data_IF_315315055507
#
_entry.id   IF_315315055507
#
_cell.length_a   1.000
_cell.length_b   1.000
_cell.length_c   1.000
_cell.angle_alpha   90.00
_cell.angle_beta   90.00
_cell.angle_gamma   90.00
#
_symmetry.space_group_name_H-M   'P 1'
#
loop_
_entity.id
_entity.type
_entity.pdbx_description
1 polymer ?
#
# COMPACT_ATOMS: atom_id res chain seq x y z
N UNK A 1 -0.79 -1.39 13.52
CA UNK A 1 -0.76 -2.29 12.54
C UNK A 1 0.44 -2.84 11.95
N UNK A 2 1.17 -4.02 12.59
CA UNK A 2 2.49 -4.14 11.56
C UNK A 2 2.84 -5.75 11.12
N UNK A 3 3.63 -6.13 10.40
CA UNK A 3 4.06 -7.36 9.72
C UNK A 3 5.47 -7.46 9.32
N UNK A 4 5.59 -8.80 9.19
CA UNK A 4 7.49 -8.61 9.29
C UNK A 4 7.80 -8.86 7.65
N UNK A 5 8.83 -8.14 7.74
CA UNK A 5 8.95 -8.24 6.43
C UNK A 5 10.51 -8.99 6.36
N UNK A 6 10.68 -9.71 4.88
CA UNK A 6 12.13 -10.28 4.41
C UNK A 6 13.35 -9.44 5.14
N UNK A 7 13.24 -8.81 4.81
CA UNK A 7 15.09 -7.79 4.42
C UNK A 7 14.99 -6.62 5.37
N UNK A 8 14.03 -6.35 6.07
CA UNK A 8 13.96 -5.01 6.69
C UNK A 8 13.26 -4.93 8.56
N UNK A 9 13.39 -6.09 8.71
CA UNK A 9 12.85 -6.73 10.27
C UNK A 9 11.10 -6.20 10.11
N UNK A 10 10.52 -5.57 11.38
CA UNK A 10 9.10 -5.27 11.19
C UNK A 10 8.67 -4.10 10.42
N UNK A 11 7.41 -3.91 10.14
CA UNK A 11 7.47 -2.71 9.31
C UNK A 11 5.55 -2.38 9.76
N UNK A 12 5.51 -1.35 10.50
CA UNK A 12 4.13 -0.41 10.80
C UNK A 12 3.85 0.13 9.53
N UNK A 13 2.63 -0.13 9.91
CA UNK A 13 1.90 0.36 8.96
C UNK A 13 0.86 1.61 9.04
N UNK A 14 1.24 2.54 8.14
CA UNK A 14 0.79 4.13 8.63
C UNK A 14 -0.68 4.46 7.42
N UNK A 15 -1.53 5.11 8.07
CA UNK A 15 -2.39 5.45 7.18
C UNK A 15 -2.44 6.67 7.36
N UNK A 16 -2.40 7.82 6.42
CA UNK A 16 -2.74 9.22 6.06
C UNK A 16 -3.50 9.08 4.91
N UNK A 17 -3.63 10.70 4.46
CA UNK A 17 -4.23 10.85 3.38
C UNK A 17 -4.16 11.90 2.91
N UNK A 18 -3.86 11.18 1.21
CA UNK A 18 -3.28 12.53 0.23
C UNK A 18 -4.14 14.00 0.68
N UNK A 19 -4.01 15.37 -0.29
CA UNK A 19 -4.15 16.02 -0.47
C UNK A 19 -5.78 16.43 -0.65
N UNK A 20 -5.74 15.21 -2.09
CA UNK A 20 -7.22 15.28 -2.39
C UNK A 20 -8.39 14.20 -1.40
N UNK A 21 -8.03 13.94 0.13
CA UNK A 21 -8.57 12.94 0.46
C UNK A 21 -8.40 11.56 0.57
N UNK A 22 -7.78 11.23 -0.47
CA UNK A 22 -7.49 9.48 -1.02
C UNK A 22 -6.77 8.77 0.13
N UNK A 23 -6.63 8.01 0.63
CA UNK A 23 -6.23 6.85 1.37
C UNK A 23 -4.85 7.07 0.79
N UNK A 24 -3.59 7.29 1.76
CA UNK A 24 -2.18 7.00 1.94
C UNK A 24 -1.72 6.27 2.68
N UNK A 25 -0.47 5.50 2.39
CA UNK A 25 -0.36 4.26 3.03
C UNK A 25 1.16 3.90 3.25
N UNK A 26 1.57 4.66 4.27
CA UNK A 26 3.19 3.90 4.25
C UNK A 26 3.71 3.18 5.23
N UNK A 27 4.91 2.67 5.02
CA UNK A 27 5.65 1.70 5.85
C UNK A 27 6.73 2.59 6.90
N UNK A 28 7.00 2.22 8.03
CA UNK A 28 8.02 2.57 8.64
C UNK A 28 8.44 1.49 10.01
N UNK A 29 10.26 1.48 9.95
CA UNK A 29 10.76 1.00 10.68
C UNK A 29 9.85 1.07 12.12
N UNK A 30 11.09 -0.24 12.97
CA UNK A 30 10.30 0.17 14.48
C UNK A 30 10.72 1.42 15.07
N UNK A 31 11.66 1.98 14.45
CA UNK A 31 12.46 3.42 14.99
C UNK A 31 11.29 4.61 14.41
N UNK A 32 10.73 4.25 13.47
CA UNK A 32 10.06 5.56 12.74
C UNK A 32 10.45 5.69 11.95
N UNK A 33 11.41 5.04 11.31
CA UNK A 33 12.25 5.73 9.97
C UNK A 33 11.46 4.79 8.82
N UNK A 34 11.21 6.18 7.52
CA UNK A 34 10.48 5.51 6.66
C UNK A 34 11.28 3.90 5.75
N UNK A 35 10.06 2.80 5.70
CA UNK A 35 11.30 1.90 4.87
C UNK A 35 9.98 1.95 3.14
N UNK A 36 9.12 2.24 3.15
CA UNK A 36 8.70 2.17 1.55
C UNK A 36 7.04 3.47 1.75
N UNK A 37 6.98 3.83 0.71
CA UNK A 37 5.27 4.48 0.09
C UNK A 37 4.67 3.25 -0.49
N UNK A 38 3.65 2.59 0.51
CA UNK A 38 3.19 1.47 -0.19
C UNK A 38 1.62 1.59 -1.06
N UNK A 39 1.07 3.00 -1.21
CA UNK A 39 0.50 3.35 -2.17
C UNK A 39 0.65 4.31 -3.12
N UNK A 40 0.31 4.58 -4.01
CA UNK A 40 0.36 5.85 -4.98
C UNK A 40 -1.13 6.52 -5.26
N UNK A 41 -1.01 7.94 -5.48
CA UNK A 41 -2.42 9.06 -5.65
C UNK A 41 -2.59 8.67 -7.59
N UNK A 42 -3.83 8.38 -7.60
CA UNK A 42 -4.06 8.43 -9.03
C UNK A 42 -5.47 8.82 -8.87
N UNK A 43 -5.74 10.80 -8.99
CA UNK A 43 -6.55 11.09 -8.32
C UNK A 43 -8.00 10.78 -9.53
N UNK A 44 -7.42 11.12 -10.77
CA UNK A 44 -8.19 10.63 -11.81
C UNK A 44 -8.98 9.15 -11.65
N UNK A 45 -8.44 8.08 -11.05
CA UNK A 45 -9.07 7.13 -10.91
C UNK A 45 -9.61 7.08 -9.57
N UNK A 46 -9.61 7.66 -8.74
CA UNK A 46 -10.49 7.55 -7.21
C UNK A 46 -11.81 7.50 -7.47
N UNK A 47 -12.44 7.43 -8.37
CA UNK A 47 -13.65 7.08 -8.44
C UNK A 47 -13.91 5.37 -8.09
N UNK A 48 -12.46 4.84 -8.62
CA UNK A 48 -12.56 3.28 -8.19
C UNK A 48 -12.58 2.73 -6.92
N UNK A 49 -12.18 3.76 -5.85
CA UNK A 49 -11.44 3.34 -4.73
C UNK A 49 -13.17 2.98 -3.94
N UNK A 50 -12.89 2.29 -2.92
CA UNK A 50 -14.21 1.71 -1.89
C UNK A 50 -13.74 2.40 -0.46
N UNK A 51 -14.25 1.92 0.48
CA UNK A 51 -13.68 2.42 2.02
C UNK A 51 -12.18 1.67 2.25
N UNK A 52 -11.16 2.41 2.74
CA UNK A 52 -10.21 1.67 2.95
C UNK A 52 -9.28 0.55 2.12
N UNK A 53 -9.02 1.65 0.95
CA UNK A 53 -8.92 1.19 -0.33
C UNK A 53 -8.02 1.92 -0.76
N UNK A 54 -6.77 1.74 -1.57
CA UNK A 54 -6.14 2.66 -1.88
C UNK A 54 -5.15 1.89 -3.50
N UNK A 55 -4.66 2.22 -4.66
CA UNK A 55 -3.83 2.13 -5.23
C UNK A 55 -1.96 1.75 -5.12
N UNK A 56 -1.97 0.13 -4.92
CA UNK A 56 -0.85 -0.35 -4.10
C UNK A 56 0.20 -0.32 -5.09
N UNK A 57 1.45 0.36 -4.25
CA UNK A 57 3.14 0.45 -5.34
C UNK A 57 3.46 -0.77 -4.61
N UNK A 58 3.59 -2.11 -6.08
CA UNK A 58 3.72 -3.77 -6.02
C UNK A 58 5.11 -3.29 -6.75
N UNK A 59 5.80 -2.51 -7.49
CA UNK A 59 6.47 -2.77 -8.63
C UNK A 59 7.89 -2.16 -7.98
N UNK A 60 9.13 -2.22 -8.55
CA UNK A 60 10.10 -1.09 -8.33
C UNK A 60 10.78 -1.71 -7.04
N UNK A 61 11.29 -1.01 -6.34
CA UNK A 61 11.86 -1.02 -5.03
C UNK A 61 10.71 -1.34 -4.02
N UNK A 62 9.53 -1.55 -4.04
CA UNK A 62 8.06 -2.52 -3.40
C UNK A 62 7.88 -3.83 -3.67
N UNK A 63 9.01 -4.37 -4.62
CA UNK A 63 8.46 -5.94 -5.06
C UNK A 63 7.96 -6.79 -4.22
N UNK A 64 9.53 -6.70 -2.81
CA UNK A 64 9.42 -7.79 -2.02
C UNK A 64 8.68 -7.48 -0.99
N UNK A 65 8.67 -6.17 -0.25
CA UNK A 65 8.20 -5.68 0.70
C UNK A 65 6.85 -5.56 0.46
N UNK A 66 5.78 -5.43 -1.00
CA UNK A 66 4.52 -5.57 -1.04
C UNK A 66 4.15 -7.23 -1.23
N UNK A 67 4.98 -7.91 -1.61
CA UNK A 67 4.48 -9.43 -1.34
C UNK A 67 4.78 -9.92 0.34
N UNK A 68 5.29 -9.85 0.88
CA UNK A 68 5.33 -9.58 2.76
C UNK A 68 3.84 -9.05 3.06
N UNK A 69 3.69 -8.01 2.69
CA UNK A 69 2.33 -7.04 2.91
C UNK A 69 1.46 -8.14 2.68
N UNK A 70 1.27 -8.58 1.33
CA UNK A 70 0.29 -9.29 1.23
C UNK A 70 0.10 -10.98 1.80
N UNK A 71 1.24 -11.04 2.24
CA UNK A 71 1.68 -12.67 3.26
C UNK A 71 0.75 -12.38 4.17
N UNK A 72 0.95 -11.21 5.30
CA UNK A 72 0.75 -11.20 6.23
C UNK A 72 -1.13 -10.87 6.54
N UNK A 73 -1.61 -11.18 5.58
CA UNK A 73 -3.09 -11.03 6.05
C UNK A 73 -3.71 -9.53 6.79
N UNK A 74 -2.71 -8.61 6.33
CA UNK A 74 -3.46 -7.09 7.15
C UNK A 74 -4.12 -6.62 5.55
N UNK A 75 -3.97 -6.88 4.51
CA UNK A 75 -4.30 -6.51 2.90
C UNK A 75 -4.71 -7.61 2.52
N UNK A 76 -5.73 -7.18 1.51
CA UNK A 76 -6.27 -7.84 0.24
C UNK A 76 -6.36 -7.28 -1.30
N UNK A 77 -5.68 -8.12 -1.96
CA UNK A 77 -5.76 -7.81 -3.26
C UNK A 77 -7.40 -7.73 -3.76
N UNK A 78 -7.37 -6.86 -4.41
CA UNK A 78 -9.05 -6.69 -5.23
C UNK A 78 -8.54 -7.40 -6.36
N UNK A 79 -9.43 -7.70 -7.59
CA UNK A 79 -9.31 -7.73 -8.72
C UNK A 79 -9.40 -6.64 -9.75
N UNK A 80 -9.24 -5.28 -9.02
CA UNK A 80 -9.11 -4.53 -10.01
C UNK A 80 -7.51 -3.92 -10.17
N UNK A 81 -7.21 -3.32 -11.42
CA UNK A 81 -5.93 -3.08 -11.54
C UNK A 81 -6.11 -1.82 -12.54
N UNK A 82 -5.25 -0.57 -12.20
CA UNK A 82 -5.07 0.48 -12.89
C UNK A 82 -4.04 0.49 -13.68
N UNK A 83 -3.72 1.16 -14.37
CA UNK A 83 -2.31 1.60 -15.63
C UNK A 83 -1.96 2.71 -15.06
N UNK A 84 -1.12 2.91 -14.77
CA UNK A 84 -0.51 4.22 -14.26
C UNK A 84 1.14 4.17 -15.40
N UNK A 85 1.19 4.58 -16.77
CA UNK A 85 2.24 4.94 -17.36
C UNK A 85 2.53 3.15 -17.63
N UNK A 86 3.91 2.51 -17.57
CA UNK A 86 3.95 0.73 -17.86
C UNK A 86 4.06 0.11 -16.96
N UNK A 87 3.21 0.64 -15.89
CA UNK A 87 3.00 -0.59 -14.64
C UNK A 87 1.48 -0.24 -14.13
N UNK A 88 1.28 -1.24 -13.42
CA UNK A 88 -0.26 -1.91 -13.30
C UNK A 88 -0.28 -1.43 -12.08
N UNK A 89 -1.28 -0.76 -11.13
CA UNK A 89 -1.45 -0.58 -9.80
C UNK A 89 -3.04 -1.29 -9.49
N UNK A 90 -2.55 -2.66 -8.63
CA UNK A 90 -3.67 -2.94 -8.29
C UNK A 90 -4.57 -2.27 -6.88
N UNK A 91 -5.53 -2.33 -7.23
CA UNK A 91 -6.71 -1.66 -5.32
C UNK A 91 -6.48 -2.82 -4.21
N UNK A 92 -6.01 -2.22 -3.47
CA UNK A 92 -5.58 -3.33 -2.23
C UNK A 92 -6.59 -2.57 -1.26
N UNK A 93 -7.36 -3.35 -0.31
CA UNK A 93 -7.90 -2.96 0.76
C UNK A 93 -7.21 -3.55 2.21
N UNK A 94 -7.19 -2.36 3.07
CA UNK A 94 -6.88 -2.40 4.55
C UNK A 94 -8.18 -3.53 5.21
N UNK A 95 -7.31 -4.67 5.39
CA UNK A 95 -8.14 -5.29 6.49
C UNK A 95 -8.47 -5.30 8.15
N UNK A 96 -8.60 -3.87 8.36
CA UNK A 96 -8.61 -3.40 9.73
C UNK A 96 -9.23 -4.10 10.95
N UNK A 97 -9.35 -4.02 12.31
CA UNK A 97 -9.97 -4.69 12.67
C UNK A 97 -10.85 -3.07 13.01
#
# INVERSE_FOLDING_TARGET
MEFKTTSFGVAKVNKTTYNDGNLAVTLSDSFGSPLAKLSINMPDNAYLLGENQFFAKTYSENEEIAKDALASGLFRQTSIKVRNGWVECPIWEILTP
#
